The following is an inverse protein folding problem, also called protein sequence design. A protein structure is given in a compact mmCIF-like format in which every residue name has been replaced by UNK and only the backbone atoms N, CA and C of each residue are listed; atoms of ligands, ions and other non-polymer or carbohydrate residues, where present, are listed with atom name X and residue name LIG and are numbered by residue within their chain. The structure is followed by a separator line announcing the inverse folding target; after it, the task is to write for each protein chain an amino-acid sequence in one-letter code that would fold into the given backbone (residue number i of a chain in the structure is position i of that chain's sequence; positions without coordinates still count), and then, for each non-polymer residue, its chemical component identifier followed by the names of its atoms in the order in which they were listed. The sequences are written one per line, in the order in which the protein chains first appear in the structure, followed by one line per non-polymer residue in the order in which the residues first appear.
data_IF_272571847964
#
_entry.id   IF_272571847964
#
_cell.length_a   1.000
_cell.length_b   1.000
_cell.length_c   1.000
_cell.angle_alpha   90.00
_cell.angle_beta   90.00
_cell.angle_gamma   90.00
#
_symmetry.space_group_name_H-M   'P 1'
#
loop_
_entity.id
_entity.type
_entity.pdbx_description
1 polymer ?
#
# COMPACT_ATOMS: atom_id res chain seq x y z
N UNK A 1 36.13 -10.83 11.35
CA UNK A 1 35.00 -12.29 11.09
C UNK A 1 34.22 -10.91 10.41
N UNK A 2 34.04 -10.84 8.74
CA UNK A 2 33.42 -9.32 7.94
C UNK A 2 32.13 -9.79 8.08
N UNK A 3 30.92 -9.02 8.66
CA UNK A 3 29.73 -9.41 8.36
C UNK A 3 29.26 -8.23 7.76
N UNK A 4 29.02 -9.26 6.27
CA UNK A 4 28.08 -7.95 4.87
C UNK A 4 26.43 -7.33 5.91
N UNK A 5 26.60 -6.45 6.32
CA UNK A 5 25.55 -5.52 6.64
C UNK A 5 25.17 -4.97 5.56
N UNK A 6 24.37 -6.52 4.24
CA UNK A 6 22.93 -5.66 3.34
C UNK A 6 22.45 -4.96 3.36
N UNK A 7 22.53 -3.42 3.90
CA UNK A 7 21.46 -2.70 3.81
C UNK A 7 20.05 -2.75 2.48
N UNK A 8 20.07 -3.94 2.45
CA UNK A 8 18.57 -3.95 1.60
C UNK A 8 17.61 -3.31 2.21
N UNK A 9 17.74 -2.43 1.50
CA UNK A 9 16.28 -1.13 1.26
C UNK A 9 14.71 -2.19 1.33
N UNK A 10 14.71 -2.68 2.61
CA UNK A 10 13.24 -3.39 2.61
C UNK A 10 12.24 -2.18 2.71
N UNK A 11 11.37 -1.59 1.64
CA UNK A 11 10.32 -0.81 2.08
C UNK A 11 9.55 -0.71 3.17
N UNK A 12 9.67 -0.51 4.42
CA UNK A 12 8.26 -0.35 5.53
C UNK A 12 7.39 -1.01 4.75
N UNK A 13 6.04 -1.85 5.52
CA UNK A 13 4.94 -1.99 5.50
C UNK A 13 4.42 -0.83 4.74
N UNK A 14 3.47 -0.89 3.79
CA UNK A 14 2.49 0.31 3.79
C UNK A 14 1.33 -0.20 4.76
N UNK A 15 1.31 -0.90 5.31
CA UNK A 15 0.05 -1.54 6.55
C UNK A 15 -0.03 -0.60 7.33
N UNK A 16 -1.41 -0.58 7.48
CA UNK A 16 -1.99 1.12 8.09
C UNK A 16 -1.90 2.45 7.92
N UNK A 17 -1.31 2.25 6.49
CA UNK A 17 -1.19 3.76 5.85
C UNK A 17 -2.71 4.35 5.23
N UNK A 18 -2.50 5.19 5.50
CA UNK A 18 -3.74 5.96 4.54
C UNK A 18 -3.72 6.54 3.17
N UNK A 19 -4.32 6.17 2.58
CA UNK A 19 -3.98 6.28 0.96
C UNK A 19 -5.10 6.55 0.11
N UNK A 20 -4.65 7.64 -1.06
CA UNK A 20 -5.67 7.39 -2.19
C UNK A 20 -5.53 6.35 -3.32
N UNK A 21 -6.86 5.71 -3.66
CA UNK A 21 -6.25 5.00 -4.85
C UNK A 21 -7.35 5.08 -5.72
N UNK A 22 -6.70 4.43 -6.88
CA UNK A 22 -7.27 5.03 -8.30
C UNK A 22 -8.20 3.35 -8.25
N UNK A 23 -9.80 4.00 -8.71
CA UNK A 23 -10.86 3.34 -8.61
C UNK A 23 -11.37 3.18 -10.18
N UNK A 24 -11.13 4.22 -10.83
CA UNK A 24 -11.26 4.53 -12.46
C UNK A 24 -10.28 5.71 -13.13
N UNK A 25 -10.56 5.54 -14.51
CA UNK A 25 -9.87 7.05 -14.53
C UNK A 25 -10.60 8.48 -14.28
N UNK A 26 -9.65 9.08 -13.86
CA UNK A 26 -10.02 10.09 -12.99
C UNK A 26 -10.75 9.90 -11.70
N UNK A 27 -11.19 8.90 -10.79
CA UNK A 27 -11.76 8.23 -10.15
C UNK A 27 -11.18 7.57 -8.76
N UNK A 28 -11.25 8.38 -8.04
CA UNK A 28 -10.29 8.30 -6.58
C UNK A 28 -11.36 8.03 -5.38
N UNK A 29 -10.31 6.73 -4.62
CA UNK A 29 -10.94 6.51 -3.20
C UNK A 29 -10.21 7.18 -2.35
N UNK A 30 -10.77 7.19 -1.09
CA UNK A 30 -9.40 7.10 0.12
C UNK A 30 -9.81 5.89 1.31
N UNK A 31 -8.54 5.55 1.44
CA UNK A 31 -8.60 4.45 2.00
C UNK A 31 -7.36 3.77 3.27
N UNK A 32 -7.64 3.03 4.23
CA UNK A 32 -7.02 2.69 4.75
C UNK A 32 -5.92 0.88 4.31
N UNK A 33 -4.93 0.87 4.16
CA UNK A 33 -4.00 -0.48 3.99
C UNK A 33 -4.34 -1.50 4.98
N UNK A 34 -5.04 -2.31 5.01
CA UNK A 34 -5.25 -3.40 5.65
C UNK A 34 -3.99 -4.76 5.79
N UNK A 35 -3.77 -4.76 4.41
CA UNK A 35 -2.70 -6.07 4.58
C UNK A 35 -1.91 -5.85 3.06
N UNK A 36 -0.39 -5.90 2.80
CA UNK A 36 0.38 -5.68 1.70
C UNK A 36 1.37 -7.16 2.11
N UNK A 37 1.28 -7.56 1.04
CA UNK A 37 2.20 -8.15 0.79
C UNK A 37 3.59 -8.05 -0.43
N UNK A 38 4.73 -7.74 0.27
CA UNK A 38 5.74 -7.27 -0.21
C UNK A 38 6.59 -7.60 -1.25
N UNK A 39 6.53 -8.97 -1.05
CA UNK A 39 7.07 -10.07 -2.64
C UNK A 39 6.01 -9.91 -3.66
N UNK A 40 4.77 -9.50 -3.54
CA UNK A 40 4.32 -9.26 -4.83
C UNK A 40 4.09 -7.48 -4.78
N UNK A 41 4.11 -6.90 -4.12
CA UNK A 41 3.61 -5.58 -4.18
C UNK A 41 1.91 -5.06 -3.62
N UNK A 42 1.87 -6.48 -3.68
CA UNK A 42 0.19 -6.35 -3.59
C UNK A 42 -0.22 -5.51 -2.06
N UNK A 43 -1.43 -4.52 -2.36
CA UNK A 43 -2.23 -3.77 -1.14
C UNK A 43 -3.44 -4.35 -1.05
N UNK A 44 -4.46 -4.17 0.05
CA UNK A 44 -5.54 -4.39 0.18
C UNK A 44 -5.60 -3.19 1.05
N UNK A 45 -6.69 -2.68 0.19
CA UNK A 45 -6.96 -1.32 1.17
C UNK A 45 -8.68 -1.21 1.44
N UNK A 46 -9.40 -0.73 2.37
CA UNK A 46 -10.26 -0.39 3.16
C UNK A 46 -10.45 0.71 2.72
N UNK A 47 -12.11 0.92 2.27
CA UNK A 47 -12.48 2.22 1.94
C UNK A 47 -13.14 2.85 3.07
N UNK A 48 -12.75 4.38 3.14
CA UNK A 48 -13.21 4.77 4.48
C UNK A 48 -14.21 5.11 4.26
N UNK A 49 -15.31 5.50 3.11
CA UNK A 49 -16.79 5.80 3.15
C UNK A 49 -17.98 4.83 3.11
N UNK A 50 -17.26 3.40 2.20
CA UNK A 50 -18.28 2.28 2.70
C UNK A 50 -17.84 0.99 2.93
N UNK A 51 -16.90 1.40 3.38
CA UNK A 51 -16.04 -0.14 3.91
C UNK A 51 -15.86 -1.14 3.08
N UNK A 52 -15.73 -0.91 1.86
CA UNK A 52 -15.26 -1.85 0.25
C UNK A 52 -13.89 -1.98 0.41
N UNK A 53 -13.65 -3.37 0.00
CA UNK A 53 -12.30 -3.54 -0.11
C UNK A 53 -11.49 -3.26 -1.31
N UNK A 54 -10.90 -2.77 -1.46
CA UNK A 54 -10.07 -2.64 -3.15
C UNK A 54 -8.60 -3.32 -3.19
N UNK A 55 -8.21 -3.96 -3.95
CA UNK A 55 -7.06 -5.12 -4.10
C UNK A 55 -6.36 -4.42 -5.24
N UNK A 56 -5.12 -4.24 -5.31
CA UNK A 56 -3.78 -4.06 -6.51
C UNK A 56 -2.66 -3.54 -5.84
N UNK A 57 -2.06 -3.34 -7.15
CA UNK A 57 -0.61 -3.21 -6.69
C UNK A 57 -0.35 -1.57 -5.78
N UNK A 58 0.84 -1.74 -5.00
CA UNK A 58 0.55 -0.16 -4.20
C UNK A 58 1.51 0.59 -5.02
N UNK A 59 1.56 0.42 -6.30
CA UNK A 59 2.37 1.29 -6.78
C UNK A 59 1.19 2.64 -7.79
N UNK A 60 -0.78 1.79 -7.33
CA UNK A 60 -1.56 2.53 -7.49
C UNK A 60 -2.81 3.35 -6.75
N UNK A 61 -1.12 3.51 -5.28
CA UNK A 61 -1.97 4.24 -4.58
C UNK A 61 -1.21 5.36 -4.15
N UNK A 62 -1.51 6.21 -3.71
CA UNK A 62 -0.45 7.30 -2.93
C UNK A 62 -0.87 7.65 -1.27
N UNK A 63 0.52 7.61 -0.63
CA UNK A 63 0.50 7.59 0.73
C UNK A 63 0.04 9.19 1.43
N UNK A 64 -0.99 9.46 1.98
CA UNK A 64 -1.11 10.42 2.59
C UNK A 64 -0.60 10.86 3.50
N UNK A 65 0.29 11.98 3.82
CA UNK A 65 1.26 12.49 5.33
C UNK A 65 0.66 12.81 5.73
#
# INVERSE_FOLDING_TARGET
MSEPTDNTHQPSSLRRRRVIYQTGPQRYGEGLITAHDKDSGTVIVMDMEDGSFWRRSESQVEIIV
#
